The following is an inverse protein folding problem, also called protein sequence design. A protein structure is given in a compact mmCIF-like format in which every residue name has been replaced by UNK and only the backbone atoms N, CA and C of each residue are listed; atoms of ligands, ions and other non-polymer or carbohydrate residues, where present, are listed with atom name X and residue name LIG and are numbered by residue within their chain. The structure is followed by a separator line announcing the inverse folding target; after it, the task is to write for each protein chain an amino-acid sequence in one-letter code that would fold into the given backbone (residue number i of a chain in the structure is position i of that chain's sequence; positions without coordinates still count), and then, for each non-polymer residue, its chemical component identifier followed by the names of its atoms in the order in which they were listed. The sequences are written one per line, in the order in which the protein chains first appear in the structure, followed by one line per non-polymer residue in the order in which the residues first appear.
data_IF_401292387723
#
_entry.id   IF_401292387723
#
_cell.length_a   1.000
_cell.length_b   1.000
_cell.length_c   1.000
_cell.angle_alpha   90.00
_cell.angle_beta   90.00
_cell.angle_gamma   90.00
#
_symmetry.space_group_name_H-M   'P 1'
#
loop_
_entity.id
_entity.type
_entity.pdbx_description
1 polymer ?
#
# COMPACT_ATOMS: atom_id res chain seq x y z
N UNK A 1 38.33 25.67 -32.11
CA UNK A 1 37.01 25.12 -30.93
C UNK A 1 35.36 24.58 -31.52
N UNK A 2 35.84 23.68 -31.62
CA UNK A 2 34.37 22.78 -31.64
C UNK A 2 32.88 23.62 -31.03
N UNK A 3 31.79 24.20 -31.57
CA UNK A 3 31.17 24.34 -30.90
C UNK A 3 30.35 23.52 -29.66
N UNK A 4 30.45 24.03 -28.57
CA UNK A 4 29.54 23.02 -27.52
C UNK A 4 28.53 23.11 -27.58
N UNK A 5 27.58 21.67 -28.31
CA UNK A 5 26.20 21.64 -27.86
C UNK A 5 25.63 21.53 -26.57
N UNK A 6 25.04 22.76 -26.57
CA UNK A 6 24.36 22.69 -25.04
C UNK A 6 23.43 22.29 -25.12
N UNK A 7 23.41 20.70 -23.60
CA UNK A 7 22.30 20.02 -24.07
C UNK A 7 21.21 20.67 -23.02
N UNK A 8 20.27 20.41 -23.50
CA UNK A 8 18.78 21.18 -22.99
C UNK A 8 18.02 20.14 -21.72
N UNK A 9 18.72 20.73 -20.32
CA UNK A 9 19.00 20.12 -19.59
C UNK A 9 17.50 19.11 -18.97
N UNK A 10 16.74 19.37 -19.70
CA UNK A 10 15.12 18.52 -19.46
C UNK A 10 14.63 17.63 -19.54
N UNK A 11 15.33 16.99 -20.53
CA UNK A 11 14.73 15.62 -21.08
C UNK A 11 15.24 14.36 -20.76
N UNK A 12 15.16 13.83 -19.49
CA UNK A 12 15.47 12.66 -19.55
C UNK A 12 15.77 11.17 -20.98
N UNK A 13 17.13 11.09 -21.12
CA UNK A 13 17.07 9.87 -22.26
C UNK A 13 16.38 8.83 -21.70
N UNK A 14 15.79 8.69 -23.06
CA UNK A 14 15.16 7.12 -23.51
C UNK A 14 15.66 6.13 -22.40
N UNK A 15 16.85 5.82 -22.81
CA UNK A 15 17.91 4.59 -21.88
C UNK A 15 17.35 5.04 -20.55
N UNK A 16 17.58 6.02 -19.77
CA UNK A 16 17.56 5.86 -18.29
C UNK A 16 15.89 5.66 -17.81
N UNK A 17 15.16 6.54 -18.47
CA UNK A 17 13.51 6.38 -18.65
C UNK A 17 13.50 5.29 -18.59
N UNK A 18 13.49 3.97 -19.84
CA UNK A 18 13.59 2.78 -19.94
C UNK A 18 14.05 1.85 -18.26
N UNK A 19 15.43 2.51 -18.01
CA UNK A 19 16.04 1.85 -16.67
C UNK A 19 15.14 1.60 -15.24
N UNK A 20 14.89 3.33 -15.67
CA UNK A 20 13.83 3.39 -14.49
C UNK A 20 12.16 2.71 -14.57
N UNK A 21 11.71 2.39 -15.66
CA UNK A 21 10.13 1.82 -15.68
C UNK A 21 10.80 0.02 -15.30
N UNK A 22 12.16 -0.47 -15.64
CA UNK A 22 12.66 -1.86 -15.24
C UNK A 22 12.46 -1.62 -13.90
N UNK A 23 12.57 -1.04 -13.01
CA UNK A 23 13.58 -1.18 -11.58
C UNK A 23 12.07 -0.95 -11.33
N UNK A 24 11.30 0.18 -11.28
CA UNK A 24 9.45 0.30 -10.77
C UNK A 24 9.21 -1.30 -11.27
N UNK A 25 8.98 -1.84 -12.12
CA UNK A 25 8.40 -3.14 -12.47
C UNK A 25 9.11 -4.45 -11.73
N UNK A 26 9.95 -4.26 -11.09
CA UNK A 26 11.10 -5.54 -10.68
C UNK A 26 10.95 -5.23 -9.06
N UNK A 27 11.01 -3.97 -8.44
CA UNK A 27 11.24 -3.93 -7.05
C UNK A 27 9.76 -3.38 -6.53
N UNK A 28 8.97 -2.32 -6.99
CA UNK A 28 7.47 -1.57 -6.52
C UNK A 28 6.60 -2.14 -7.04
N UNK A 29 6.65 -2.94 -8.05
CA UNK A 29 5.25 -3.54 -8.86
C UNK A 29 4.54 -4.85 -7.93
N UNK A 30 5.66 -5.30 -7.51
CA UNK A 30 5.46 -7.42 -7.03
C UNK A 30 4.52 -6.59 -5.47
N UNK A 31 4.96 -5.41 -5.21
CA UNK A 31 4.44 -5.17 -3.68
C UNK A 31 3.19 -4.44 -4.03
N UNK A 32 3.05 -3.37 -5.06
CA UNK A 32 1.67 -3.18 -5.63
C UNK A 32 1.27 -2.92 -7.03
N UNK A 33 0.90 -4.30 -7.56
CA UNK A 33 0.53 -4.59 -8.80
C UNK A 33 -0.51 -3.78 -9.32
N UNK A 34 -0.32 -2.69 -9.82
CA UNK A 34 -1.20 -2.14 -10.57
C UNK A 34 -1.26 -1.69 -12.19
N UNK A 35 -0.32 -2.42 -12.27
CA UNK A 35 -0.39 -2.57 -14.12
C UNK A 35 0.07 -3.46 -14.90
N UNK A 36 -0.50 -4.07 -15.82
CA UNK A 36 0.14 -5.51 -16.87
C UNK A 36 1.48 -4.25 -17.72
N UNK A 37 2.57 -5.14 -17.49
CA UNK A 37 3.51 -4.62 -18.36
C UNK A 37 3.60 -3.94 -19.51
N UNK A 38 2.94 -5.26 -20.25
CA UNK A 38 2.77 -4.91 -21.80
C UNK A 38 2.02 -3.76 -22.44
N UNK A 39 0.70 -4.08 -21.00
CA UNK A 39 -0.23 -2.88 -21.37
C UNK A 39 0.93 -1.33 -20.98
N UNK A 40 1.56 -1.04 -20.56
CA UNK A 40 2.35 0.40 -19.79
C UNK A 40 3.20 0.39 -21.25
N UNK A 41 4.00 -0.64 -21.54
CA UNK A 41 4.86 -0.54 -22.86
C UNK A 41 4.07 -0.13 -24.19
N UNK A 42 2.74 -0.87 -24.27
CA UNK A 42 1.86 -0.50 -25.60
C UNK A 42 1.29 1.16 -24.85
N UNK A 43 1.19 1.99 -23.95
CA UNK A 43 0.32 2.99 -23.40
C UNK A 43 1.83 4.24 -23.56
N UNK A 44 3.26 3.84 -23.05
CA UNK A 44 4.47 4.68 -23.66
C UNK A 44 4.29 4.33 -25.19
N UNK A 45 4.32 4.18 -25.72
CA UNK A 45 4.59 3.93 -27.56
C UNK A 45 3.39 4.90 -27.92
N UNK A 46 1.98 4.86 -27.44
CA UNK A 46 1.06 5.58 -27.81
C UNK A 46 1.29 6.93 -27.31
N UNK A 47 1.69 7.24 -26.45
CA UNK A 47 1.44 8.86 -26.01
C UNK A 47 2.41 9.72 -25.66
N UNK A 48 3.71 8.82 -26.03
CA UNK A 48 4.76 9.33 -25.78
C UNK A 48 5.54 10.40 -24.98
N UNK A 49 4.83 9.81 -23.06
CA UNK A 49 4.85 11.25 -22.02
C UNK A 49 5.85 12.14 -21.90
N UNK A 50 7.44 11.77 -22.79
CA UNK A 50 8.42 13.00 -22.25
C UNK A 50 8.30 14.13 -23.14
N UNK A 51 6.93 13.98 -24.40
CA UNK A 51 6.92 15.38 -25.08
C UNK A 51 6.05 16.52 -24.33
N UNK A 52 5.95 17.79 -24.34
CA UNK A 52 5.51 18.15 -23.80
C UNK A 52 3.43 18.91 -23.87
N UNK A 53 3.12 18.07 -24.49
CA UNK A 53 1.84 17.36 -24.84
C UNK A 53 1.31 16.22 -24.66
N UNK A 54 0.97 15.55 -23.59
CA UNK A 54 0.27 14.49 -23.33
C UNK A 54 -1.22 14.67 -22.95
N UNK A 55 -2.17 14.31 -24.56
CA UNK A 55 -3.25 14.11 -24.19
C UNK A 55 -3.97 13.63 -22.95
N UNK A 56 -3.96 12.71 -22.18
CA UNK A 56 -3.74 11.94 -21.22
C UNK A 56 -3.47 12.01 -20.07
N UNK A 57 -3.64 13.45 -19.04
CA UNK A 57 -3.35 13.95 -18.48
C UNK A 57 -3.00 12.76 -16.88
N UNK A 58 -4.15 11.72 -16.56
CA UNK A 58 -3.82 10.44 -16.20
C UNK A 58 -2.60 9.63 -16.45
N UNK A 59 -2.93 9.17 -17.48
CA UNK A 59 -1.71 8.70 -17.88
C UNK A 59 -0.39 9.56 -17.85
N UNK A 60 -0.02 10.30 -18.35
CA UNK A 60 1.47 11.29 -17.87
C UNK A 60 1.26 11.40 -16.31
N UNK A 61 0.45 11.46 -15.34
CA UNK A 61 0.84 11.29 -14.43
C UNK A 61 0.96 10.09 -13.28
N UNK A 62 0.94 9.18 -14.39
CA UNK A 62 1.42 7.47 -14.02
C UNK A 62 2.23 7.18 -14.55
N UNK A 63 2.74 8.00 -15.17
CA UNK A 63 4.44 8.07 -16.32
C UNK A 63 5.32 8.22 -15.63
N UNK A 64 4.92 9.82 -14.76
CA UNK A 64 5.95 10.82 -14.24
C UNK A 64 5.87 9.81 -12.69
N UNK A 65 5.15 9.36 -11.79
CA UNK A 65 5.43 8.82 -10.96
C UNK A 65 6.03 7.21 -11.32
N UNK A 66 5.75 6.51 -12.04
CA UNK A 66 6.46 5.42 -12.59
C UNK A 66 8.04 5.71 -12.33
N UNK A 67 8.56 6.64 -13.01
CA UNK A 67 9.61 7.10 -13.41
C UNK A 67 10.43 7.72 -11.90
N UNK A 68 9.59 7.98 -11.40
CA UNK A 68 10.04 8.98 -9.64
C UNK A 68 10.26 7.55 -9.08
N UNK A 69 9.20 6.58 -8.71
CA UNK A 69 9.31 5.45 -7.80
C UNK A 69 10.61 4.56 -8.64
N UNK A 70 10.67 4.54 -9.54
CA UNK A 70 12.08 3.82 -10.79
C UNK A 70 13.62 4.26 -10.28
N UNK A 71 13.00 5.73 -10.41
CA UNK A 71 14.42 6.65 -10.08
C UNK A 71 15.17 6.48 -8.22
N UNK A 72 14.13 6.29 -7.41
CA UNK A 72 14.39 6.07 -6.13
C UNK A 72 15.27 4.61 -5.86
N UNK A 73 14.16 3.49 -6.49
CA UNK A 73 14.90 2.33 -6.64
C UNK A 73 16.25 1.96 -7.50
N UNK A 74 16.60 3.17 -7.83
CA UNK A 74 17.99 3.05 -8.57
C UNK A 74 19.31 3.66 -7.70
N UNK A 75 18.68 4.32 -6.73
CA UNK A 75 19.61 4.51 -5.75
C UNK A 75 19.87 6.37 -6.30
N UNK A 76 19.00 6.97 -6.69
CA UNK A 76 18.70 8.22 -7.28
C UNK A 76 17.56 9.55 -6.58
N UNK A 77 18.07 8.53 -5.22
CA UNK A 77 17.01 8.91 -4.41
C UNK A 77 17.19 10.33 -3.67
N UNK A 78 16.29 10.84 -2.46
CA UNK A 78 17.18 12.26 -1.75
C UNK A 78 16.13 11.63 -0.06
N UNK A 79 16.89 11.84 0.84
CA UNK A 79 16.54 11.63 1.37
C UNK A 79 15.61 13.34 2.62
N UNK A 80 16.31 14.29 2.06
CA UNK A 80 15.88 15.31 1.85
C UNK A 80 14.73 15.71 1.26
N UNK A 81 12.94 16.05 2.06
CA UNK A 81 11.69 16.46 1.13
C UNK A 81 12.15 17.30 0.36
N UNK A 82 11.98 16.82 -0.77
CA UNK A 82 11.62 17.88 -2.63
C UNK A 82 12.57 17.97 -2.80
N UNK A 83 13.81 17.55 -2.80
CA UNK A 83 14.95 17.05 -3.40
C UNK A 83 15.21 16.23 -4.41
N UNK A 84 15.88 16.48 -5.34
CA UNK A 84 16.60 15.12 -6.25
C UNK A 84 15.66 14.44 -7.39
N UNK A 85 15.86 13.93 -8.20
CA UNK A 85 15.71 13.29 -9.32
C UNK A 85 14.28 13.46 -9.33
N UNK A 86 14.42 12.29 -8.42
CA UNK A 86 13.02 11.60 -8.35
C UNK A 86 12.06 12.38 -7.92
N UNK A 87 12.16 13.46 -6.89
CA UNK A 87 11.05 14.78 -6.35
C UNK A 87 10.91 15.27 -7.72
N UNK A 88 11.64 15.92 -8.46
CA UNK A 88 11.54 16.47 -9.59
C UNK A 88 10.63 15.67 -11.13
N UNK A 89 10.60 14.45 -10.70
CA UNK A 89 10.02 13.77 -11.92
C UNK A 89 8.12 13.68 -11.17
N UNK A 90 8.00 13.52 -9.74
CA UNK A 90 6.61 13.40 -9.38
C UNK A 90 6.38 14.73 -8.95
N UNK A 91 7.23 15.81 -9.19
CA UNK A 91 6.44 17.01 -9.00
C UNK A 91 5.60 17.48 -10.25
N UNK A 92 6.16 16.73 -11.23
CA UNK A 92 5.06 17.00 -13.05
C UNK A 92 4.07 15.72 -12.69
N UNK A 93 4.18 14.82 -12.18
CA UNK A 93 3.31 14.34 -11.96
C UNK A 93 1.96 15.19 -10.70
N UNK A 94 2.90 15.89 -9.86
CA UNK A 94 1.60 16.23 -8.79
C UNK A 94 1.12 17.97 -9.86
N UNK A 95 1.87 18.26 -10.60
CA UNK A 95 1.06 19.10 -11.36
C UNK A 95 0.40 18.53 -11.98
N UNK A 96 -0.30 17.50 -12.41
CA UNK A 96 -1.58 17.20 -13.44
C UNK A 96 -2.43 16.38 -12.27
N UNK A 97 -2.49 16.92 -11.07
CA UNK A 97 -3.27 16.22 -9.52
C UNK A 97 -4.80 16.75 -10.16
N UNK A 98 -4.73 18.15 -10.53
CA UNK A 98 -6.41 18.36 -10.80
C UNK A 98 -7.09 17.64 -11.88
N UNK A 99 -6.14 17.57 -12.76
CA UNK A 99 -6.74 17.16 -14.40
C UNK A 99 -6.72 15.65 -14.29
N UNK A 100 -6.16 14.70 -13.25
CA UNK A 100 -6.37 13.58 -12.61
C UNK A 100 -7.85 13.66 -12.07
N UNK A 101 -8.08 14.70 -11.51
CA UNK A 101 -9.37 14.28 -10.45
C UNK A 101 -10.67 14.13 -11.14
N UNK A 102 -10.50 15.43 -11.90
CA UNK A 102 -11.46 16.20 -13.16
C UNK A 102 -11.28 15.13 -14.39
N UNK A 103 -10.93 14.18 -14.27
CA UNK A 103 -10.92 13.16 -15.94
C UNK A 103 -12.05 12.29 -15.49
N UNK A 104 -12.96 12.05 -16.57
CA UNK A 104 -14.02 11.28 -16.45
C UNK A 104 -13.86 9.82 -16.70
N UNK A 105 -12.04 9.59 -16.84
CA UNK A 105 -12.00 8.09 -17.60
C UNK A 105 -11.31 7.32 -15.87
N UNK A 106 -12.61 6.78 -15.21
CA UNK A 106 -12.43 6.26 -13.83
C UNK A 106 -11.13 5.68 -13.33
N UNK A 107 -11.48 4.70 -14.29
CA UNK A 107 -10.16 3.23 -13.69
C UNK A 107 -8.58 4.05 -13.70
N UNK A 108 -8.17 4.67 -14.78
CA UNK A 108 -7.04 5.13 -15.10
C UNK A 108 -6.45 6.20 -14.17
N UNK A 109 -7.55 7.01 -13.99
CA UNK A 109 -7.45 8.08 -13.15
C UNK A 109 -7.10 7.65 -11.62
N UNK A 110 -7.93 6.57 -11.42
CA UNK A 110 -7.74 6.30 -10.13
C UNK A 110 -6.52 5.48 -10.27
N UNK A 111 -5.77 4.55 -10.60
CA UNK A 111 -4.61 4.27 -11.21
C UNK A 111 -3.61 5.29 -10.71
N UNK A 112 -3.48 6.27 -11.52
CA UNK A 112 -2.96 6.97 -11.21
C UNK A 112 -2.95 8.29 -9.55
N UNK A 113 -4.17 8.07 -9.24
CA UNK A 113 -3.89 8.31 -7.41
C UNK A 113 -3.18 7.39 -6.70
N UNK A 114 -3.53 6.17 -7.20
CA UNK A 114 -2.89 5.52 -6.46
C UNK A 114 -1.92 4.70 -6.62
N UNK A 115 -0.67 5.15 -7.37
CA UNK A 115 0.85 5.43 -7.86
C UNK A 115 0.89 6.30 -7.01
N UNK A 116 0.46 7.38 -6.92
CA UNK A 116 1.08 8.67 -6.36
C UNK A 116 1.33 8.75 -5.37
N UNK A 117 0.10 7.75 -4.54
CA UNK A 117 0.23 7.96 -2.75
C UNK A 117 0.86 6.43 -2.82
N UNK A 118 1.24 5.52 -3.78
CA UNK A 118 2.68 4.83 -3.24
C UNK A 118 4.17 5.41 -3.37
N UNK A 119 3.97 6.17 -4.14
CA UNK A 119 5.26 7.34 -4.32
C UNK A 119 5.16 8.54 -2.44
N UNK A 120 4.37 8.82 -2.07
CA UNK A 120 3.77 9.98 -1.14
C UNK A 120 4.39 8.30 0.00
N UNK A 121 3.57 7.65 0.02
CA UNK A 121 4.07 7.08 1.36
C UNK A 121 5.81 6.36 1.22
N UNK A 122 6.49 6.32 -0.07
CA UNK A 122 8.23 6.16 0.06
C UNK A 122 8.87 7.35 0.45
N UNK A 123 8.43 8.68 0.89
CA UNK A 123 8.93 9.69 0.87
C UNK A 123 8.73 10.22 2.43
N UNK A 124 9.21 10.69 3.52
CA UNK A 124 9.31 11.41 4.17
C UNK A 124 9.00 13.04 3.76
N UNK A 125 7.81 13.18 4.87
CA UNK A 125 8.09 15.13 5.12
C UNK A 125 7.08 15.45 4.15
N UNK A 126 6.23 14.64 3.17
CA UNK A 126 5.10 15.31 2.21
C UNK A 126 3.74 14.24 2.90
N UNK A 127 2.84 14.54 3.46
CA UNK A 127 1.38 13.38 4.02
C UNK A 127 0.54 13.47 2.77
N UNK A 128 1.20 13.31 1.51
CA UNK A 128 0.13 13.59 0.90
C UNK A 128 -0.21 11.95 0.14
N UNK A 129 0.03 11.07 1.07
CA UNK A 129 -0.04 9.95 0.95
C UNK A 129 -1.90 9.60 1.29
N UNK A 130 -2.10 10.64 2.28
CA UNK A 130 -3.63 10.47 3.00
C UNK A 130 -4.58 10.89 1.97
N UNK A 131 -4.20 12.15 1.42
CA UNK A 131 -5.20 12.90 0.35
C UNK A 131 -5.14 11.64 -1.01
N UNK A 132 -4.13 10.83 -1.57
CA UNK A 132 -4.24 10.34 -2.63
C UNK A 132 -5.18 9.23 -2.54
N UNK A 133 -4.89 8.48 -1.28
CA UNK A 133 -5.66 6.91 -0.62
C UNK A 133 -7.09 7.59 -0.80
N UNK A 134 -7.44 8.86 0.06
CA UNK A 134 -8.91 9.39 0.08
C UNK A 134 -9.34 9.38 -1.21
N UNK A 135 -8.75 10.16 -2.44
CA UNK A 135 -9.48 10.52 -3.42
C UNK A 135 -10.02 9.18 -4.16
N UNK A 136 -8.92 8.00 -4.42
CA UNK A 136 -8.54 6.92 -5.03
C UNK A 136 -9.74 5.79 -4.71
N UNK A 137 -10.16 6.17 -2.91
CA UNK A 137 -11.07 5.16 -2.06
C UNK A 137 -12.01 5.97 -2.71
N UNK A 138 -12.72 7.12 -2.46
CA UNK A 138 -14.04 7.26 -3.22
C UNK A 138 -14.32 7.18 -4.60
N UNK A 139 -13.43 6.81 -5.41
CA UNK A 139 -13.31 6.28 -7.05
C UNK A 139 -13.82 5.26 -6.68
N UNK A 140 -12.85 4.17 -6.22
CA UNK A 140 -12.89 2.93 -5.82
C UNK A 140 -14.27 2.29 -5.57
N UNK A 141 -15.11 2.65 -4.45
CA UNK A 141 -16.41 2.61 -4.07
C UNK A 141 -17.71 2.68 -5.20
N UNK A 142 -17.22 3.59 -6.33
CA UNK A 142 -17.91 3.72 -7.71
C UNK A 142 -17.45 2.20 -8.51
N UNK A 143 -16.11 2.75 -9.29
CA UNK A 143 -15.71 1.60 -9.49
C UNK A 143 -16.27 -0.16 -9.29
N UNK A 144 -16.22 -0.32 -7.63
CA UNK A 144 -16.47 -1.50 -7.08
C UNK A 144 -17.71 -1.99 -7.57
N UNK A 145 -18.85 -1.25 -7.78
CA UNK A 145 -20.40 -1.28 -7.95
C UNK A 145 -20.57 -1.65 -9.81
N UNK A 146 -19.87 -1.58 -10.60
CA UNK A 146 -19.42 -1.29 -12.08
C UNK A 146 -18.42 -2.40 -12.46
N UNK A 147 -18.79 -3.68 -13.43
CA UNK A 147 -17.85 -4.55 -14.19
C UNK A 147 -17.60 -3.72 -15.39
N UNK A 148 -16.46 -3.95 -15.96
CA UNK A 148 -15.96 -3.70 -17.03
C UNK A 148 -16.45 -4.70 -18.32
N UNK A 149 -16.88 -4.48 -19.33
CA UNK A 149 -16.69 -5.56 -20.28
C UNK A 149 -15.41 -6.17 -21.26
N UNK A 150 -14.76 -5.35 -21.29
CA UNK A 150 -13.29 -6.02 -21.65
C UNK A 150 -12.32 -6.56 -20.11
N UNK A 151 -11.85 -7.75 -20.69
CA UNK A 151 -11.46 -8.76 -19.57
C UNK A 151 -10.39 -8.22 -19.08
N UNK A 152 -9.45 -7.27 -20.06
CA UNK A 152 -8.39 -6.81 -19.29
C UNK A 152 -8.46 -5.50 -18.39
N UNK A 153 -9.68 -4.71 -18.75
CA UNK A 153 -10.03 -3.77 -17.58
C UNK A 153 -10.53 -4.18 -16.51
N UNK A 154 -11.35 -5.52 -16.81
CA UNK A 154 -12.15 -5.82 -15.39
C UNK A 154 -11.24 -6.45 -14.73
N UNK A 155 -9.61 -6.97 -15.25
CA UNK A 155 -8.90 -7.63 -14.12
C UNK A 155 -7.90 -6.26 -13.87
N UNK A 156 -7.59 -5.42 -14.38
CA UNK A 156 -7.28 -4.16 -13.67
C UNK A 156 -7.55 -3.13 -13.05
N UNK A 157 -8.94 -3.50 -12.92
CA UNK A 157 -10.41 -2.95 -11.66
C UNK A 157 -10.34 -3.84 -10.90
N UNK A 158 -10.22 -5.09 -10.88
CA UNK A 158 -10.04 -5.74 -9.74
C UNK A 158 -9.01 -5.44 -9.07
N UNK A 159 -8.00 -5.45 -9.65
CA UNK A 159 -6.41 -5.39 -8.82
C UNK A 159 -6.43 -3.55 -8.73
N UNK A 160 -6.76 -2.81 -8.86
CA UNK A 160 -6.72 -1.68 -8.74
C UNK A 160 -7.65 -1.25 -7.54
N UNK A 161 -9.25 -1.60 -7.61
CA UNK A 161 -9.69 -1.48 -6.28
C UNK A 161 -9.53 -2.52 -5.28
N UNK A 162 -8.40 -3.91 -5.31
CA UNK A 162 -7.95 -3.97 -3.91
C UNK A 162 -7.04 -3.81 -3.15
N UNK A 163 -6.55 -3.21 -3.76
CA UNK A 163 -4.87 -2.71 -3.56
C UNK A 163 -5.32 -0.64 -2.54
N UNK A 164 -6.43 -0.37 -3.91
CA UNK A 164 -7.14 0.65 -2.69
C UNK A 164 -7.68 0.41 -1.29
N UNK A 165 -8.10 -0.42 -1.53
CA UNK A 165 -9.37 -1.37 -0.11
C UNK A 165 -8.00 -1.64 0.89
N UNK A 166 -7.17 -2.11 0.23
CA UNK A 166 -5.41 -2.29 1.96
C UNK A 166 -5.27 -1.20 1.95
N UNK A 167 -4.93 -0.26 1.64
CA UNK A 167 -4.49 1.11 1.80
C UNK A 167 -5.11 1.88 2.55
N UNK A 168 -6.71 1.55 1.74
CA UNK A 168 -7.62 2.55 2.94
C UNK A 168 -7.58 2.03 3.99
N UNK A 169 -7.79 0.66 4.45
CA UNK A 169 -7.82 0.22 5.93
C UNK A 169 -6.79 0.02 6.48
N UNK A 170 -5.40 0.23 5.74
CA UNK A 170 -4.24 0.57 6.92
C UNK A 170 -4.59 1.84 7.35
N UNK A 171 -4.22 2.94 6.48
CA UNK A 171 -4.53 3.88 6.86
C UNK A 171 -5.79 4.44 7.38
N UNK A 172 -6.84 3.84 7.44
CA UNK A 172 -7.82 4.36 8.13
C UNK A 172 -7.62 4.18 10.08
N UNK A 173 -7.10 2.62 9.82
CA UNK A 173 -6.50 1.90 11.42
C UNK A 173 -5.44 2.70 11.95
N UNK A 174 -4.51 2.87 11.41
CA UNK A 174 -3.34 3.23 12.06
C UNK A 174 -3.55 4.86 12.43
N UNK A 175 -4.44 5.78 10.99
CA UNK A 175 -4.41 6.94 11.41
C UNK A 175 -5.50 7.33 12.35
N UNK A 176 -5.46 7.65 13.53
CA UNK A 176 -6.91 8.16 14.75
C UNK A 176 -7.18 9.14 14.43
N UNK A 177 -6.24 10.00 13.38
CA UNK A 177 -6.92 11.29 13.37
C UNK A 177 -8.37 11.49 12.56
N UNK A 178 -8.67 10.47 11.95
CA UNK A 178 -9.83 10.34 11.33
C UNK A 178 -11.15 10.49 11.64
N UNK A 179 -11.66 11.92 12.43
CA UNK A 179 -13.03 12.19 12.69
C UNK A 179 -13.91 12.39 11.90
N UNK A 180 -15.07 11.63 12.15
CA UNK A 180 -15.98 11.70 11.45
C UNK A 180 -16.01 10.67 9.83
N UNK A 181 -15.26 10.41 9.50
CA UNK A 181 -15.50 9.59 8.09
C UNK A 181 -14.00 8.69 8.24
N UNK A 182 -13.95 7.64 9.06
CA UNK A 182 -12.70 6.60 9.43
C UNK A 182 -12.44 5.57 8.40
N UNK A 183 -13.70 5.17 7.50
CA UNK A 183 -13.69 3.45 6.85
C UNK A 183 -14.34 4.26 5.32
N UNK A 184 -14.63 3.97 4.00
CA UNK A 184 -14.44 5.34 3.03
C UNK A 184 -15.34 3.94 2.56
N UNK A 185 -14.40 3.06 2.55
CA UNK A 185 -15.07 2.08 1.65
C UNK A 185 -16.59 0.57 2.91
N UNK A 186 -16.75 0.73 2.84
CA UNK A 186 -18.00 -0.63 3.70
C UNK A 186 -17.66 -1.83 3.10
N UNK A 187 -17.49 -2.94 3.79
CA UNK A 187 -16.61 -4.25 4.12
C UNK A 187 -17.90 -4.94 3.35
N UNK A 188 -19.42 -4.49 3.56
CA UNK A 188 -20.37 -5.01 3.44
C UNK A 188 -21.24 -4.34 2.01
N UNK A 189 -20.48 -3.36 1.40
CA UNK A 189 -20.53 -2.92 0.03
C UNK A 189 -19.56 -3.65 -1.00
N UNK A 190 -18.79 -3.95 -0.54
CA UNK A 190 -17.31 -4.40 -1.72
C UNK A 190 -18.46 -5.79 -2.70
N UNK A 191 -18.58 -5.49 -3.79
CA UNK A 191 -18.85 -6.26 -4.95
C UNK A 191 -17.78 -7.24 -5.56
N UNK A 192 -16.40 -6.49 -5.42
CA UNK A 192 -15.48 -6.61 -6.33
C UNK A 192 -14.59 -7.82 -6.27
N UNK A 193 -15.00 -9.14 -7.03
CA UNK A 193 -13.61 -9.93 -6.84
C UNK A 193 -12.76 -9.85 -6.80
N UNK A 194 -11.88 -10.73 -5.69
CA UNK A 194 -10.28 -10.61 -5.72
C UNK A 194 -9.98 -11.21 -7.21
N UNK A 195 -8.78 -10.36 -7.62
CA UNK A 195 -7.86 -11.02 -8.63
C UNK A 195 -7.81 -12.36 -8.98
N UNK A 196 -7.80 -12.98 -9.65
CA UNK A 196 -6.52 -14.24 -9.94
C UNK A 196 -5.30 -13.56 -9.49
N UNK A 197 -4.33 -15.06 -8.64
CA UNK A 197 -3.33 -15.01 -8.43
C UNK A 197 -2.21 -14.32 -9.16
N UNK A 198 -2.06 -13.48 -9.88
CA UNK A 198 -1.09 -12.97 -10.73
C UNK A 198 0.12 -13.72 -10.96
N UNK A 199 0.96 -13.85 -9.74
CA UNK A 199 2.17 -14.14 -9.66
C UNK A 199 2.43 -14.48 -8.30
N UNK A 200 2.12 -16.10 -7.71
CA UNK A 200 2.64 -16.21 -6.77
C UNK A 200 4.54 -16.07 -6.36
N UNK A 201 4.13 -15.53 -5.25
CA UNK A 201 6.01 -14.87 -5.18
C UNK A 201 6.65 -16.81 -4.89
N UNK A 202 7.56 -16.88 -4.79
CA UNK A 202 8.26 -18.21 -4.96
C UNK A 202 8.00 -19.41 -4.32
N UNK A 203 7.46 -18.44 -2.93
CA UNK A 203 6.76 -19.70 -1.69
C UNK A 203 5.56 -19.65 -1.84
N UNK A 204 4.70 -19.52 -2.77
CA UNK A 204 3.21 -20.15 -2.50
C UNK A 204 2.26 -18.94 -2.49
N UNK A 205 2.42 -17.47 -2.52
CA UNK A 205 1.76 -16.81 -1.44
C UNK A 205 1.29 -15.46 -2.85
N UNK A 206 -0.44 -15.81 -2.54
CA UNK A 206 -1.15 -14.94 -3.10
C UNK A 206 -1.50 -13.22 -2.07
N UNK A 207 -0.19 -12.69 -2.31
CA UNK A 207 0.29 -11.24 -1.58
C UNK A 207 -1.35 -10.48 -1.52
N UNK A 208 -1.95 -10.29 -2.68
CA UNK A 208 -3.73 -9.25 -2.83
C UNK A 208 -4.41 -10.02 -2.09
N UNK A 209 -4.40 -11.73 -2.08
CA UNK A 209 -5.38 -12.00 -1.07
C UNK A 209 -5.32 -12.10 0.54
N UNK A 210 -3.93 -12.19 0.66
CA UNK A 210 -3.65 -12.69 2.64
C UNK A 210 -2.97 -11.05 3.02
N UNK A 211 -3.07 -9.95 2.44
CA UNK A 211 -3.26 -8.67 2.65
C UNK A 211 -4.48 -7.98 2.65
N UNK A 212 -5.30 -8.35 1.81
CA UNK A 212 -7.20 -8.03 1.90
C UNK A 212 -7.66 -8.94 2.88
N UNK A 213 -7.16 -10.17 3.13
CA UNK A 213 -7.95 -10.83 4.65
C UNK A 213 -7.22 -10.31 5.98
N UNK A 214 -5.80 -9.60 5.89
CA UNK A 214 -5.50 -9.18 7.28
C UNK A 214 -6.40 -7.74 7.18
N UNK A 215 -6.51 -6.86 6.44
CA UNK A 215 -6.99 -5.83 6.36
C UNK A 215 -8.65 -5.68 6.36
N UNK A 216 -9.16 -6.73 6.13
CA UNK A 216 -10.99 -7.21 6.51
C UNK A 216 -11.11 -7.28 7.81
N UNK A 217 -10.01 -8.16 9.14
CA UNK A 217 -10.14 -8.09 9.96
C UNK A 217 -9.95 -6.99 11.27
N UNK A 218 -8.86 -5.99 10.35
CA UNK A 218 -8.30 -4.88 11.09
C UNK A 218 -9.56 -4.65 10.79
N UNK A 219 -10.26 -3.89 9.64
CA UNK A 219 -11.45 -3.18 9.67
C UNK A 219 -12.78 -3.27 10.41
N UNK A 220 -12.91 -4.85 10.58
CA UNK A 220 -13.89 -5.39 11.53
C UNK A 220 -13.43 -4.83 13.32
N UNK A 221 -12.30 -5.02 13.45
CA UNK A 221 -11.64 -4.97 14.88
C UNK A 221 -12.52 -3.13 14.81
N UNK A 222 -11.87 -2.82 14.01
CA UNK A 222 -11.86 -1.01 13.81
C UNK A 222 -13.18 -0.51 14.39
N UNK A 223 -14.51 -1.23 13.28
CA UNK A 223 -15.75 -0.77 13.64
C UNK A 223 -16.36 -1.16 14.99
N UNK A 224 -16.04 -2.42 15.56
CA UNK A 224 -16.36 -3.20 16.29
C UNK A 224 -15.84 -3.25 18.30
N UNK A 225 -14.51 -2.31 17.59
CA UNK A 225 -13.84 -2.59 19.29
C UNK A 225 -13.48 -0.60 19.14
N UNK A 226 -12.99 -0.23 17.98
CA UNK A 226 -12.23 1.18 18.10
C UNK A 226 -12.97 2.19 17.37
N UNK A 227 -13.43 2.38 16.87
CA UNK A 227 -14.78 3.18 16.58
C UNK A 227 -15.53 3.92 17.64
N UNK A 228 -15.69 5.35 17.60
CA UNK A 228 -16.34 5.77 18.65
C UNK A 228 -17.97 5.31 18.97
N UNK A 229 -18.90 4.22 17.74
CA UNK A 229 -20.22 4.04 18.46
C UNK A 229 -19.82 2.47 18.90
N UNK A 230 -18.62 1.79 19.32
CA UNK A 230 -18.21 0.77 19.95
C UNK A 230 -18.25 1.05 21.36
N UNK A 231 -18.37 2.30 21.93
CA UNK A 231 -18.53 2.53 23.85
C UNK A 231 -19.28 2.44 24.06
N UNK A 232 -20.48 2.35 23.13
CA UNK A 232 -22.36 1.61 23.60
C UNK A 232 -22.50 0.10 23.92
N UNK A 233 -20.90 -0.23 23.53
CA UNK A 233 -21.53 -1.87 23.73
C UNK A 233 -21.14 -1.88 25.30
N UNK A 234 -21.64 -3.12 25.94
CA UNK A 234 -21.49 -3.88 27.19
C UNK A 234 -19.95 -4.31 27.39
N UNK A 235 -18.93 -4.40 28.32
CA UNK A 235 -17.79 -5.15 28.69
C UNK A 235 -17.95 -6.35 27.89
N UNK A 236 -18.81 -7.56 28.00
CA UNK A 236 -19.10 -8.51 28.06
C UNK A 236 -19.00 -8.69 26.26
N UNK A 237 -19.66 -8.22 25.86
CA UNK A 237 -19.74 -8.14 24.24
C UNK A 237 -18.36 -7.38 23.59
N UNK A 238 -17.97 -6.72 24.50
CA UNK A 238 -16.33 -6.32 23.69
C UNK A 238 -15.25 -7.46 24.19
N UNK A 239 -15.62 -8.27 25.06
CA UNK A 239 -14.20 -9.41 25.32
C UNK A 239 -14.60 -10.06 24.12
N UNK A 240 -15.99 -10.78 24.18
CA UNK A 240 -16.34 -11.62 22.91
C UNK A 240 -15.63 -11.05 21.53
N UNK A 241 -16.04 -10.32 21.42
CA UNK A 241 -15.64 -9.53 20.21
C UNK A 241 -13.87 -9.61 20.12
N UNK A 242 -13.15 -9.09 21.00
CA UNK A 242 -11.97 -9.15 21.05
C UNK A 242 -11.25 -10.93 20.91
N UNK A 243 -11.82 -11.76 21.41
CA UNK A 243 -11.63 -13.23 21.57
C UNK A 243 -11.73 -13.64 19.74
N UNK A 244 -12.82 -13.01 19.28
CA UNK A 244 -13.26 -13.43 18.30
C UNK A 244 -12.40 -13.15 16.81
N UNK A 245 -11.91 -11.81 17.46
CA UNK A 245 -10.86 -11.20 16.53
C UNK A 245 -9.61 -11.67 16.74
N UNK A 246 -9.06 -12.07 17.65
CA UNK A 246 -7.83 -13.19 18.21
C UNK A 246 -8.37 -14.09 17.30
N UNK A 247 -9.05 -15.31 17.52
CA UNK A 247 -9.14 -16.15 16.93
C UNK A 247 -8.92 -15.91 15.31
N UNK A 248 -9.82 -14.94 14.60
CA UNK A 248 -9.59 -14.77 13.27
C UNK A 248 -7.76 -14.12 12.39
N UNK A 249 -7.39 -13.74 13.82
CA UNK A 249 -6.25 -13.45 12.96
C UNK A 249 -5.13 -14.52 13.62
N UNK A 250 -5.53 -15.80 14.42
CA UNK A 250 -4.79 -16.53 14.46
C UNK A 250 -5.24 -17.60 13.21
N UNK A 251 -6.61 -17.39 12.65
CA UNK A 251 -6.22 -18.22 11.64
C UNK A 251 -5.76 -18.11 10.54
N UNK A 252 -5.86 -16.72 10.20
CA UNK A 252 -5.43 -15.73 9.03
C UNK A 252 -3.68 -16.22 8.94
N UNK A 253 -2.88 -16.35 10.36
CA UNK A 253 -1.94 -16.27 10.46
C UNK A 253 -1.30 -17.79 10.26
N UNK A 254 -2.12 -18.73 10.23
CA UNK A 254 -2.14 -20.10 10.05
C UNK A 254 -1.97 -20.77 8.52
N UNK A 255 -3.21 -19.74 8.01
CA UNK A 255 -3.07 -19.88 6.27
C UNK A 255 -1.63 -19.97 5.31
N UNK A 256 -0.73 -18.97 6.40
CA UNK A 256 0.03 -18.30 5.25
C UNK A 256 1.26 -19.58 5.65
N UNK A 257 2.25 -19.75 4.41
CA UNK A 257 3.61 -20.99 4.28
C UNK A 257 4.22 -20.27 5.77
N UNK A 258 5.01 -21.26 6.19
CA UNK A 258 6.12 -21.11 7.48
C UNK A 258 7.21 -19.75 7.13
N UNK A 259 7.19 -19.91 5.85
CA UNK A 259 8.45 -18.62 5.32
C UNK A 259 7.67 -17.24 5.29
N UNK A 260 7.02 -16.83 5.59
CA UNK A 260 6.23 -15.55 5.68
C UNK A 260 4.84 -15.45 6.94
N UNK A 261 5.25 -16.19 7.99
CA UNK A 261 4.35 -16.19 9.12
C UNK A 261 5.04 -15.56 9.91
N UNK A 262 4.47 -14.62 10.31
CA UNK A 262 4.82 -13.82 11.81
C UNK A 262 5.40 -14.32 12.71
N UNK A 263 6.03 -14.08 13.37
CA UNK A 263 6.62 -14.82 14.60
C UNK A 263 7.92 -16.15 14.52
N UNK A 264 7.91 -16.37 12.99
CA UNK A 264 9.09 -17.33 12.58
C UNK A 264 10.16 -16.23 12.07
N UNK A 265 11.28 -16.34 12.52
CA UNK A 265 12.21 -15.54 12.33
C UNK A 265 12.59 -15.28 10.52
N UNK A 266 12.83 -14.02 10.13
CA UNK A 266 12.81 -13.83 8.43
C UNK A 266 14.50 -14.24 8.36
N UNK A 267 15.32 -14.39 9.24
CA UNK A 267 16.69 -15.04 9.52
C UNK A 267 16.67 -16.52 8.31
N UNK A 268 15.94 -17.06 8.89
CA UNK A 268 15.57 -18.35 8.27
C UNK A 268 15.21 -18.43 6.73
N UNK A 269 14.83 -17.52 5.94
CA UNK A 269 14.58 -17.77 4.60
C UNK A 269 15.58 -16.78 4.03
N UNK A 270 16.32 -17.40 3.07
CA UNK A 270 17.09 -16.29 1.97
C UNK A 270 15.88 -15.78 0.72
N UNK A 271 15.56 -14.27 0.61
CA UNK A 271 14.71 -13.57 0.18
C UNK A 271 15.66 -13.41 -1.72
N UNK A 272 15.51 -14.58 -2.74
CA UNK A 272 16.23 -14.21 -3.58
C UNK A 272 15.64 -13.26 -4.49
N UNK A 273 14.32 -12.30 -4.12
CA UNK A 273 13.69 -10.55 -4.74
C UNK A 273 14.06 -9.64 -3.55
N UNK A 274 14.54 -8.76 -3.99
CA UNK A 274 13.76 -7.52 -2.59
C UNK A 274 12.50 -7.23 -2.35
N UNK A 275 11.41 -7.54 -3.71
CA UNK A 275 10.45 -7.73 -3.31
C UNK A 275 9.72 -8.92 -2.47
N UNK A 276 10.40 -9.86 -2.46
CA UNK A 276 9.82 -10.61 -1.20
C UNK A 276 9.98 -10.34 -0.31
N UNK A 277 11.17 -10.06 -0.18
CA UNK A 277 11.56 -9.30 1.62
C UNK A 277 10.57 -8.38 1.58
N UNK A 278 10.47 -7.19 0.64
CA UNK A 278 9.60 -6.28 1.44
C UNK A 278 8.14 -6.98 1.39
N UNK A 279 7.30 -8.02 1.14
CA UNK A 279 5.89 -8.17 1.37
C UNK A 279 6.42 -9.24 2.63
N UNK A 280 7.33 -9.82 2.71
CA UNK A 280 7.67 -10.46 4.08
C UNK A 280 7.27 -9.88 5.42
N UNK A 281 8.35 -8.24 4.90
CA UNK A 281 8.26 -7.57 6.35
C UNK A 281 6.99 -6.76 6.45
N UNK A 282 6.56 -6.54 5.13
CA UNK A 282 4.59 -6.09 5.55
C UNK A 282 3.92 -6.77 6.01
N UNK A 283 4.08 -7.88 6.01
CA UNK A 283 3.01 -9.16 6.42
C UNK A 283 3.59 -8.73 8.04
N UNK A 284 4.68 -9.34 8.52
CA UNK A 284 5.08 -8.94 9.99
C UNK A 284 4.97 -7.76 10.62
N UNK A 285 5.09 -6.85 9.77
CA UNK A 285 5.03 -5.39 10.44
C UNK A 285 3.30 -5.25 10.98
N UNK A 286 2.69 -5.12 9.50
CA UNK A 286 1.18 -5.05 9.69
C UNK A 286 0.39 -6.11 10.85
N UNK A 287 0.67 -7.51 11.18
CA UNK A 287 0.73 -8.21 12.18
C UNK A 287 0.66 -8.25 13.47
N UNK A 288 1.90 -7.13 13.78
CA UNK A 288 2.64 -7.30 15.14
C UNK A 288 2.20 -5.70 15.50
N UNK A 289 1.96 -4.98 14.45
CA UNK A 289 1.29 -3.38 14.77
C UNK A 289 0.10 -3.49 14.98
N UNK A 290 -0.76 -4.51 14.32
CA UNK A 290 -2.14 -5.11 14.84
C UNK A 290 -2.47 -5.60 15.74
N UNK A 291 -1.32 -6.61 16.74
CA UNK A 291 -1.52 -7.11 17.71
C UNK A 291 -1.36 -6.13 18.91
N UNK A 292 -0.36 -5.33 18.69
CA UNK A 292 -0.04 -4.21 19.52
C UNK A 292 -1.44 -3.17 19.93
N UNK A 293 -2.17 -2.90 18.55
CA UNK A 293 -3.39 -2.11 18.78
C UNK A 293 -4.31 -2.66 19.86
N UNK A 294 -4.74 -4.21 19.23
CA UNK A 294 -5.21 -4.96 20.17
C UNK A 294 -5.45 -5.29 21.52
N UNK A 295 -3.75 -5.62 22.33
CA UNK A 295 -3.43 -5.84 23.77
C UNK A 295 -3.42 -4.74 23.94
N UNK A 296 -3.07 -3.23 23.57
CA UNK A 296 -3.43 -1.88 24.60
C UNK A 296 -4.80 -1.51 24.77
N UNK A 297 -5.64 -2.18 23.72
CA UNK A 297 -7.61 -1.76 23.83
C UNK A 297 -7.16 -2.56 24.50
N UNK A 298 -7.39 -4.23 25.11
CA UNK A 298 -7.51 -5.08 25.90
C UNK A 298 -7.17 -4.58 27.05
N UNK A 299 -6.02 -3.86 27.60
CA UNK A 299 -5.25 -3.22 28.79
C UNK A 299 -6.20 -2.32 28.87
N UNK A 300 -6.62 -1.43 28.29
CA UNK A 300 -7.41 0.20 28.22
C UNK A 300 -9.01 -0.50 29.00
N UNK A 301 -9.36 -1.47 28.51
CA UNK A 301 -10.93 -1.68 28.12
C UNK A 301 -10.78 -2.63 29.40
N UNK A 302 -10.40 -3.32 29.73
CA UNK A 302 -11.00 -4.65 30.51
C UNK A 302 -9.26 -4.47 31.84
N UNK A 303 -9.56 -3.31 32.23
CA UNK A 303 -8.48 -2.93 33.62
C UNK A 303 -9.01 -3.34 34.71
N UNK A 304 -10.33 -4.67 35.07
CA UNK A 304 -10.30 -5.03 36.02
C UNK A 304 -11.11 -6.53 35.78
N UNK A 305 -11.18 -6.76 34.17
CA UNK A 305 -10.68 -8.08 33.66
C UNK A 305 -10.00 -9.30 34.84
N UNK A 306 -9.77 -10.38 33.78
CA UNK A 306 -9.32 -11.48 34.84
C UNK A 306 -7.42 -11.09 34.36
N UNK A 307 -6.79 -11.52 35.88
CA UNK A 307 -5.46 -11.50 35.68
C UNK A 307 -5.00 -11.54 34.77
N UNK A 308 -5.35 -12.86 33.65
CA UNK A 308 -4.17 -14.52 33.13
C UNK A 308 -4.50 -13.45 31.68
N UNK A 309 -5.91 -12.89 31.45
CA UNK A 309 -6.22 -11.95 30.13
C UNK A 309 -5.54 -10.43 30.22
N UNK A 310 -5.17 -10.06 31.59
CA UNK A 310 -4.47 -9.28 31.44
C UNK A 310 -2.42 -9.40 31.31
N UNK A 311 -2.27 -10.23 31.61
CA UNK A 311 -1.21 -10.74 31.85
C UNK A 311 -0.70 -11.45 29.92
N UNK A 312 -1.79 -11.67 29.31
CA UNK A 312 -1.18 -12.16 27.92
C UNK A 312 -1.30 -11.20 27.18
N UNK A 313 -2.21 -10.17 27.34
CA UNK A 313 -2.23 -8.35 26.40
C UNK A 313 -0.54 -8.31 26.76
N UNK A 314 -0.38 -8.04 27.97
CA UNK A 314 1.10 -7.74 27.82
C UNK A 314 2.31 -8.46 27.50
N UNK A 315 2.41 -9.62 27.45
CA UNK A 315 2.73 -10.82 26.69
C UNK A 315 2.73 -10.37 25.09
N UNK A 316 1.98 -10.21 24.80
CA UNK A 316 1.41 -9.82 23.18
C UNK A 316 2.52 -9.11 22.78
N UNK A 317 2.20 -7.71 23.67
CA UNK A 317 2.63 -6.59 23.53
C UNK A 317 3.87 -6.01 23.38
N UNK A 318 4.87 -6.96 24.31
CA UNK A 318 6.30 -7.52 24.41
C UNK A 318 6.37 -8.10 23.21
N UNK A 319 6.14 -9.40 23.30
CA UNK A 319 6.68 -10.18 21.66
C UNK A 319 6.57 -9.13 20.54
N UNK A 320 5.22 -8.12 20.30
CA UNK A 320 5.18 -7.69 18.84
C UNK A 320 6.17 -6.41 19.28
N UNK A 321 6.41 -5.93 20.09
CA UNK A 321 7.75 -4.73 20.26
C UNK A 321 8.77 -5.18 19.84
N UNK A 322 9.35 -6.48 20.41
CA UNK A 322 10.50 -7.41 19.91
C UNK A 322 10.78 -7.52 18.84
N UNK A 323 9.55 -8.29 17.92
CA UNK A 323 9.66 -8.64 17.11
C UNK A 323 9.73 -7.17 15.76
N UNK A 324 8.90 -6.89 16.26
CA UNK A 324 9.16 -5.20 15.52
C UNK A 324 10.92 -4.57 15.24
N UNK A 325 11.17 -4.39 16.63
CA UNK A 325 12.63 -3.84 16.75
C UNK A 325 13.04 -5.28 15.85
N UNK A 326 13.08 -6.34 16.02
CA UNK A 326 14.44 -7.15 15.05
C UNK A 326 13.44 -7.34 13.94
N UNK A 327 12.58 -6.78 13.49
CA UNK A 327 12.42 -6.40 11.81
C UNK A 327 12.97 -5.15 10.91
N UNK A 328 13.29 -4.01 12.21
CA UNK A 328 14.09 -2.92 11.63
C UNK A 328 15.60 -3.27 10.97
N UNK A 329 16.06 -4.23 11.33
CA UNK A 329 17.05 -4.99 11.09
C UNK A 329 17.11 -5.28 9.12
N UNK A 330 16.12 -5.58 8.96
CA UNK A 330 15.97 -5.78 7.43
C UNK A 330 15.17 -4.66 6.20
N UNK A 331 14.55 -3.41 7.32
CA UNK A 331 14.44 -2.33 6.78
C UNK A 331 15.67 -2.01 6.01
N UNK A 332 15.87 -1.71 4.32
CA UNK A 332 17.28 -0.94 3.54
C UNK A 332 17.25 0.64 4.35
N UNK A 333 18.63 0.66 4.27
CA UNK A 333 18.58 2.51 4.76
C UNK A 333 18.81 3.13 3.46
N UNK A 334 17.50 3.05 2.85
CA UNK A 334 17.18 3.77 1.57
C UNK A 334 16.08 5.23 1.16
N UNK A 335 16.88 6.16 0.86
CA UNK A 335 15.29 7.49 0.43
C UNK A 335 14.21 6.88 0.10
N UNK A 336 13.87 5.76 -0.52
CA UNK A 336 12.52 4.82 -0.24
C UNK A 336 11.82 4.44 1.03
N UNK A 337 12.66 4.34 1.79
CA UNK A 337 12.09 3.49 2.81
C UNK A 337 11.65 4.51 3.52
N UNK A 338 10.00 3.92 3.10
CA UNK A 338 8.95 4.63 4.03
C UNK A 338 9.11 3.77 5.80
N UNK A 339 9.18 4.75 6.96
CA UNK A 339 9.22 4.71 8.01
C UNK A 339 7.68 4.81 8.85
N UNK A 340 7.03 3.79 8.09
CA UNK A 340 5.25 3.64 8.37
C UNK A 340 5.79 3.39 10.20
#
# INVERSE_FOLDING_TARGET
MPPQVERDPQRLSEDTAGSFIDRYFKEVHPVYPIFDRQWFDRMCLTYNPGHAYCPNKPWAAIYWTVLALGCMHAGEGSFTPGQGLSWELFSKALALYASVILSKKVLISTQALRIMAVYSMSVEGFRYETLFITEAARAAVLMGKTGMQNPEDELARRRTFWIIYCLEKELSFHTTTASSNAQLICDDEVCCLLPPPERVLADGIDWIRTWAGLCRIMSRAYTSLFSPGSRARSEEQRLAEIKSVEADTKAWKQSMPDSLRPGEPLQRFHFSQPSARAIALRIHLLYHGFISSLARYTLHTCRNGPSEQLADARWSLMVAAQSTVSLTQYIPQEPFTSMM
#
